data_IF_359551830056
#
_entry.id   IF_359551830056
#
_cell.length_a   1.000
_cell.length_b   1.000
_cell.length_c   1.000
_cell.angle_alpha   90.00
_cell.angle_beta   90.00
_cell.angle_gamma   90.00
#
_symmetry.space_group_name_H-M   'P 1'
#
loop_
_entity.id
_entity.type
_entity.pdbx_description
1 polymer ?
#
# COMPACT_ATOMS: atom_id res chain seq x y z
N UNK A 1 -4.29 12.24 -4.88
CA UNK A 1 -3.05 12.18 -4.89
C UNK A 1 -2.05 12.93 -5.88
N UNK A 2 -0.94 13.01 -4.82
CA UNK A 2 0.05 13.89 -5.49
C UNK A 2 1.02 12.94 -6.11
N UNK A 3 1.28 13.05 -7.49
CA UNK A 3 2.22 11.95 -8.16
C UNK A 3 3.66 12.36 -8.22
N UNK A 4 3.69 13.70 -7.83
CA UNK A 4 4.87 14.15 -7.73
C UNK A 4 5.72 13.81 -6.52
N UNK A 5 5.27 13.48 -5.39
CA UNK A 5 5.35 13.19 -4.18
C UNK A 5 6.26 12.19 -4.34
N UNK A 6 5.03 10.93 -4.83
CA UNK A 6 4.89 9.27 -4.96
C UNK A 6 6.10 9.13 -5.94
N UNK A 7 6.95 10.23 -6.91
CA UNK A 7 7.98 9.95 -7.61
C UNK A 7 9.25 9.92 -6.89
N UNK A 8 9.06 11.56 -6.05
CA UNK A 8 10.37 11.85 -5.35
C UNK A 8 10.87 10.72 -4.15
N UNK A 9 9.58 10.51 -3.67
CA UNK A 9 9.68 9.30 -2.38
C UNK A 9 10.39 8.55 -2.84
N UNK A 10 9.94 7.46 -3.88
CA UNK A 10 10.23 5.90 -4.40
C UNK A 10 12.00 7.02 -4.66
N UNK A 11 12.05 7.40 -5.48
CA UNK A 11 13.64 8.21 -5.98
C UNK A 11 14.41 7.93 -4.75
N UNK A 12 14.24 8.38 -3.90
CA UNK A 12 14.77 8.37 -2.55
C UNK A 12 15.19 6.88 -1.26
N UNK A 13 14.14 5.64 -1.87
CA UNK A 13 14.52 4.39 -1.63
C UNK A 13 15.25 4.14 -2.71
N UNK A 14 15.40 4.05 -3.77
CA UNK A 14 15.84 3.91 -4.89
C UNK A 14 17.80 4.28 -4.80
N UNK A 15 18.12 6.05 -4.31
CA UNK A 15 19.01 6.47 -3.67
C UNK A 15 19.93 5.67 -2.50
N UNK A 16 18.91 4.95 -1.57
CA UNK A 16 19.05 4.43 -0.60
C UNK A 16 19.91 3.30 -0.81
N UNK A 17 19.41 2.12 -1.51
CA UNK A 17 19.52 1.25 -2.01
C UNK A 17 21.06 1.44 -3.33
N UNK A 18 21.09 2.32 -3.64
CA UNK A 18 22.62 2.17 -4.41
C UNK A 18 23.59 2.85 -3.05
N UNK A 19 23.69 3.40 -2.67
CA UNK A 19 24.75 3.77 -1.10
C UNK A 19 24.61 2.73 -0.46
N UNK A 20 23.63 2.00 0.26
CA UNK A 20 23.98 0.78 1.28
C UNK A 20 24.39 -0.56 0.30
N UNK A 21 23.93 -0.62 -1.15
CA UNK A 21 24.66 -1.44 -1.86
C UNK A 21 24.24 -2.95 -1.76
N UNK A 22 22.84 -3.01 -1.23
CA UNK A 22 21.43 -3.81 -0.75
C UNK A 22 20.30 -3.33 -1.21
N UNK A 23 19.45 -4.22 -2.06
CA UNK A 23 18.16 -4.22 -2.78
C UNK A 23 17.57 -3.97 -0.69
N UNK A 24 16.33 -2.62 -1.19
CA UNK A 24 15.06 -1.99 -0.32
C UNK A 24 13.81 -2.51 -1.12
N UNK A 25 12.99 -3.41 -0.63
CA UNK A 25 11.75 -3.47 -1.30
C UNK A 25 11.02 -2.79 -0.90
N UNK A 26 10.58 -1.61 -1.88
CA UNK A 26 9.39 -0.61 -1.78
C UNK A 26 8.38 -0.72 -2.60
N UNK A 27 6.84 -0.40 -2.40
CA UNK A 27 5.70 -0.22 -3.33
C UNK A 27 4.73 1.01 -2.80
N UNK A 28 4.29 1.33 -3.57
CA UNK A 28 3.06 2.20 -3.31
C UNK A 28 1.69 1.05 -2.54
N UNK A 29 1.53 2.36 -1.38
CA UNK A 29 -0.23 1.79 -0.99
C UNK A 29 -1.08 2.49 -1.06
N UNK A 30 -2.40 2.21 -2.18
CA UNK A 30 -3.49 3.19 -2.02
C UNK A 30 -4.31 3.38 -0.62
N UNK A 31 -4.46 4.51 0.02
CA UNK A 31 -5.43 4.33 1.54
C UNK A 31 -6.45 5.42 0.88
N UNK A 32 -7.72 4.96 1.64
CA UNK A 32 -8.32 6.13 1.17
C UNK A 32 -9.00 5.96 0.09
N UNK A 33 -8.91 4.88 -0.32
CA UNK A 33 -9.75 4.98 -1.67
C UNK A 33 -11.31 4.67 -1.59
N UNK A 34 -11.66 5.67 -2.82
CA UNK A 34 -13.45 5.63 -2.75
C UNK A 34 -13.51 4.26 -3.36
N UNK A 35 -14.82 3.61 -2.82
CA UNK A 35 -15.31 1.98 -2.94
C UNK A 35 -15.14 2.54 -4.95
N UNK A 36 -16.18 3.63 -5.33
CA UNK A 36 -16.16 4.05 -6.57
C UNK A 36 -14.88 4.50 -7.41
N UNK A 37 -14.36 3.47 -8.10
CA UNK A 37 -13.28 3.82 -9.13
C UNK A 37 -13.53 4.96 -9.88
N UNK A 38 -12.80 6.05 -9.49
CA UNK A 38 -12.79 7.43 -10.16
C UNK A 38 -11.66 7.35 -11.39
N UNK A 39 -12.48 7.69 -12.74
CA UNK A 39 -10.96 8.12 -13.76
C UNK A 39 -9.77 9.00 -13.11
N UNK A 40 -9.40 9.67 -12.58
CA UNK A 40 -8.62 10.79 -11.66
C UNK A 40 -7.76 9.13 -10.59
N UNK A 41 -8.16 8.50 -9.91
CA UNK A 41 -7.45 7.30 -9.59
C UNK A 41 -6.97 6.64 -10.23
N UNK A 42 -7.66 6.18 -11.31
CA UNK A 42 -7.30 5.07 -12.98
C UNK A 42 -6.18 5.80 -13.29
N UNK A 43 -6.39 6.91 -13.60
CA UNK A 43 -5.03 7.69 -14.41
C UNK A 43 -4.07 7.87 -13.33
N UNK A 44 -4.10 7.93 -12.30
CA UNK A 44 -2.75 8.48 -11.54
C UNK A 44 -2.18 7.09 -11.12
N UNK A 45 -3.00 5.92 -11.12
CA UNK A 45 -2.62 4.82 -10.61
C UNK A 45 -1.62 4.37 -12.20
N UNK A 46 -2.31 4.51 -13.48
CA UNK A 46 -1.71 4.28 -14.70
C UNK A 46 -0.28 4.76 -14.73
N UNK A 47 -0.49 6.60 -13.94
CA UNK A 47 1.26 7.40 -14.44
C UNK A 47 2.17 6.45 -13.83
N UNK A 48 1.94 5.89 -12.16
CA UNK A 48 2.76 5.31 -11.32
C UNK A 48 3.12 3.89 -11.87
N UNK A 49 2.47 2.85 -12.77
CA UNK A 49 2.70 1.75 -13.29
C UNK A 49 3.69 1.59 -14.34
N UNK A 50 3.76 3.15 -15.10
CA UNK A 50 4.02 3.57 -16.34
C UNK A 50 5.99 4.64 -15.96
N UNK A 51 5.60 4.70 -14.80
CA UNK A 51 7.21 4.61 -14.20
C UNK A 51 7.53 3.78 -13.53
N UNK A 52 7.53 2.03 -13.76
CA UNK A 52 7.70 0.99 -13.13
C UNK A 52 8.00 0.97 -11.69
N UNK A 53 7.27 2.32 -10.96
CA UNK A 53 6.95 2.07 -9.35
C UNK A 53 5.84 0.79 -9.59
N UNK A 54 6.37 0.19 -8.32
CA UNK A 54 5.60 -1.24 -7.84
C UNK A 54 4.30 -0.58 -6.83
N UNK A 55 3.25 -1.44 -7.08
CA UNK A 55 2.37 -0.80 -6.29
C UNK A 55 1.82 -2.10 -5.59
N UNK A 56 1.25 -2.18 -4.62
CA UNK A 56 0.57 -2.67 -4.11
C UNK A 56 -0.87 -3.47 -4.58
N UNK A 57 -1.26 -4.38 -4.67
CA UNK A 57 -2.82 -4.69 -5.97
C UNK A 57 -3.79 -4.60 -4.53
N UNK A 58 -3.70 -4.56 -3.60
CA UNK A 58 -4.64 -4.46 -2.20
C UNK A 58 -4.77 -2.68 -1.90
N UNK A 59 -6.23 -2.53 -1.91
CA UNK A 59 -6.26 -1.22 -1.79
C UNK A 59 -7.26 -0.81 -0.60
N UNK A 60 -7.05 0.17 0.39
CA UNK A 60 -7.08 0.43 1.51
C UNK A 60 -8.84 1.48 0.87
N UNK A 61 -9.82 0.87 1.18
CA UNK A 61 -11.33 1.45 1.17
C UNK A 61 -11.42 2.61 2.24
N UNK A 62 -11.82 3.96 1.80
CA UNK A 62 -11.87 4.37 2.85
C UNK A 62 -13.78 4.06 3.44
N UNK A 63 -13.40 3.83 4.82
CA UNK A 63 -14.53 2.88 5.38
C UNK A 63 -14.85 3.46 6.95
N UNK A 64 -16.23 3.81 7.57
CA UNK A 64 -16.20 4.14 8.63
C UNK A 64 -15.62 3.09 9.63
N UNK A 65 -15.25 1.66 9.30
CA UNK A 65 -14.61 0.65 10.22
C UNK A 65 -13.56 1.15 10.80
N UNK A 66 -12.01 1.88 9.95
CA UNK A 66 -11.08 2.72 10.13
C UNK A 66 -11.10 3.95 11.14
N UNK A 67 -11.75 4.52 10.70
CA UNK A 67 -12.33 5.77 11.66
C UNK A 67 -12.59 5.37 13.07
N UNK A 68 -13.66 4.57 13.08
CA UNK A 68 -13.84 3.56 14.28
C UNK A 68 -12.71 2.97 15.34
N UNK A 69 -11.72 2.65 14.80
CA UNK A 69 -10.60 2.22 15.65
C UNK A 69 -10.30 3.16 16.40
N UNK A 70 -10.24 5.17 15.78
CA UNK A 70 -9.65 5.80 16.72
C UNK A 70 -11.13 6.05 18.06
N UNK A 71 -12.32 5.97 18.02
CA UNK A 71 -12.91 5.91 19.17
C UNK A 71 -13.17 4.59 20.68
N UNK A 72 -12.83 3.53 19.60
CA UNK A 72 -13.67 2.16 19.90
C UNK A 72 -12.05 1.32 20.60
N UNK A 73 -11.11 1.61 19.67
CA UNK A 73 -9.78 1.06 20.36
C UNK A 73 -10.11 -0.52 19.69
N UNK A 74 -11.07 -0.97 18.82
CA UNK A 74 -11.08 -2.10 18.34
C UNK A 74 -10.22 -2.16 17.00
N UNK A 75 -9.88 -2.76 16.05
CA UNK A 75 -8.96 -3.15 14.98
C UNK A 75 -10.00 -4.04 13.69
N UNK A 76 -9.97 -3.96 13.22
CA UNK A 76 -10.95 -4.86 11.82
C UNK A 76 -11.21 -6.42 12.33
N UNK A 77 -9.79 -6.69 12.93
CA UNK A 77 -9.85 -8.13 13.22
C UNK A 77 -10.54 -8.57 14.22
N UNK A 78 -11.53 -7.77 14.99
CA UNK A 78 -12.08 -7.49 16.00
C UNK A 78 -13.46 -8.67 16.06
N UNK A 79 -13.66 -9.54 16.50
CA UNK A 79 -15.18 -10.27 16.50
C UNK A 79 -16.27 -9.50 16.01
N UNK A 80 -16.65 -8.01 16.25
CA UNK A 80 -17.45 -7.23 15.91
C UNK A 80 -17.11 -6.53 14.81
N UNK A 81 -15.80 -6.81 14.15
CA UNK A 81 -14.83 -5.68 13.26
C UNK A 81 -16.10 -5.71 11.89
N UNK A 82 -15.45 -5.08 11.09
CA UNK A 82 -15.77 -5.07 9.66
C UNK A 82 -14.94 -5.98 9.11
N UNK A 83 -15.84 -7.17 8.14
CA UNK A 83 -15.23 -8.12 7.32
C UNK A 83 -14.15 -7.49 6.23
N UNK A 84 -14.74 -6.50 5.63
CA UNK A 84 -14.40 -6.13 4.28
C UNK A 84 -13.26 -5.29 4.64
N UNK A 85 -13.19 -4.82 5.74
CA UNK A 85 -11.59 -4.32 6.18
C UNK A 85 -10.87 -5.10 6.59
N UNK A 86 -11.08 -6.27 6.87
CA UNK A 86 -10.39 -7.10 7.63
C UNK A 86 -9.61 -8.05 6.55
N UNK A 87 -10.62 -8.11 5.14
CA UNK A 87 -9.99 -8.73 4.15
C UNK A 87 -8.70 -7.68 3.43
N UNK A 88 -9.12 -6.73 3.27
CA UNK A 88 -8.20 -5.28 2.86
C UNK A 88 -6.83 -5.65 3.99
N UNK A 89 -6.49 -5.24 5.01
CA UNK A 89 -5.55 -5.48 5.85
C UNK A 89 -4.91 -6.81 5.53
N UNK A 90 -5.61 -8.02 5.58
CA UNK A 90 -5.28 -9.40 4.97
C UNK A 90 -4.37 -9.31 3.76
N UNK A 91 -4.95 -8.39 3.28
CA UNK A 91 -4.76 -8.91 1.57
C UNK A 91 -3.53 -7.92 1.58
N UNK A 92 -3.06 -6.77 2.34
CA UNK A 92 -2.04 -5.87 2.10
C UNK A 92 -0.68 -6.73 2.82
N UNK A 93 -1.11 -7.43 4.13
CA UNK A 93 -0.61 -8.25 4.68
C UNK A 93 0.58 -9.33 4.11
N UNK A 94 -0.66 -10.13 3.36
CA UNK A 94 -0.26 -10.94 2.20
C UNK A 94 0.70 -10.90 1.62
N UNK A 95 0.58 -9.61 0.95
CA UNK A 95 1.62 -9.18 -0.32
C UNK A 95 2.70 -8.46 0.41
N UNK A 96 3.40 -8.00 1.55
CA UNK A 96 4.08 -7.55 1.71
C UNK A 96 4.87 -8.97 2.84
N UNK A 97 4.19 -10.03 2.96
CA UNK A 97 5.14 -11.10 3.47
C UNK A 97 5.57 -11.68 2.09
N UNK A 98 4.87 -11.87 0.75
CA UNK A 98 5.49 -12.33 0.02
C UNK A 98 6.57 -11.67 -0.47
N UNK A 99 7.18 -10.74 -0.82
CA UNK A 99 7.56 -9.42 -0.88
C UNK A 99 8.89 -9.58 0.24
N UNK A 100 8.83 -9.61 1.43
CA UNK A 100 9.60 -9.78 2.14
C UNK A 100 10.27 -11.11 2.06
N UNK A 101 9.63 -12.59 2.10
CA UNK A 101 10.13 -13.80 1.84
C UNK A 101 10.96 -13.69 0.57
N UNK A 102 10.13 -13.10 -0.48
CA UNK A 102 11.42 -13.20 -1.89
C UNK A 102 12.41 -12.82 -1.85
N UNK A 103 12.64 -11.66 -1.29
CA UNK A 103 14.01 -10.63 -0.49
C UNK A 103 15.08 -11.91 0.71
N UNK A 104 14.21 -12.73 1.55
CA UNK A 104 15.36 -13.54 2.18
C UNK A 104 15.86 -14.89 1.43
N UNK A 105 15.40 -15.33 0.29
CA UNK A 105 15.73 -16.00 -0.32
C UNK A 105 17.40 -15.87 -1.57
N UNK A 106 16.99 -14.24 -1.73
CA UNK A 106 18.09 -13.80 -2.42
C UNK A 106 19.77 -13.06 -1.30
N UNK A 107 19.74 -13.33 -0.06
CA UNK A 107 20.64 -13.63 0.94
C UNK A 107 21.26 -14.87 1.19
#
# INVERSE_FOLDING_TARGET
MDLQEVFRTYEVVRRAEKMLRRSIPARVALTQMSPLQSRVAQHARQEIQSADIPVLRTEIIQRAAYQAIHFTGATPSHPDGDPKALQEVAGALGELLEILAVQQEEV
#
